data_IF_312018836776
#
_entry.id   IF_312018836776
#
_cell.length_a   1.000
_cell.length_b   1.000
_cell.length_c   1.000
_cell.angle_alpha   90.00
_cell.angle_beta   90.00
_cell.angle_gamma   90.00
#
_symmetry.space_group_name_H-M   'P 1'
#
loop_
_entity.id
_entity.type
_entity.pdbx_description
1 polymer ?
#
# COMPACT_ATOMS: atom_id res chain seq x y z
N UNK A 1 21.84 -44.68 3.41
CA UNK A 1 21.05 -44.47 2.39
C UNK A 1 19.95 -43.74 3.12
N UNK A 2 19.36 -43.62 4.21
CA UNK A 2 18.20 -42.83 4.73
C UNK A 2 18.50 -41.07 5.07
N UNK A 3 19.46 -41.03 5.39
CA UNK A 3 19.85 -39.87 6.00
C UNK A 3 20.16 -38.79 4.90
N UNK A 4 20.47 -38.92 3.67
CA UNK A 4 20.63 -38.23 2.38
C UNK A 4 19.42 -37.72 2.03
N UNK A 5 18.07 -38.90 1.94
CA UNK A 5 16.66 -38.55 1.78
C UNK A 5 16.11 -37.51 2.70
N UNK A 6 16.19 -37.72 3.99
CA UNK A 6 16.29 -36.74 4.79
C UNK A 6 16.45 -34.78 5.05
N UNK A 7 17.65 -35.02 4.47
CA UNK A 7 18.47 -33.44 4.26
C UNK A 7 17.52 -33.14 2.91
N UNK A 8 17.51 -33.99 1.54
CA UNK A 8 16.95 -33.44 0.53
C UNK A 8 15.49 -33.08 0.71
N UNK A 9 14.81 -33.86 1.73
CA UNK A 9 13.42 -33.23 1.90
C UNK A 9 13.48 -31.88 2.44
N UNK A 10 14.18 -31.62 3.90
CA UNK A 10 14.12 -30.59 4.63
C UNK A 10 14.72 -28.98 3.80
N UNK A 11 15.17 -29.64 2.74
CA UNK A 11 16.02 -28.41 1.80
C UNK A 11 15.06 -28.17 0.87
N UNK A 12 14.13 -28.90 0.24
CA UNK A 12 12.96 -29.24 -0.78
C UNK A 12 12.07 -28.05 0.29
N UNK A 13 11.45 -28.17 1.75
CA UNK A 13 10.91 -27.50 2.59
C UNK A 13 10.79 -25.79 2.54
N UNK A 14 12.95 -25.82 3.07
CA UNK A 14 13.20 -24.63 3.13
C UNK A 14 12.94 -23.66 1.94
N UNK A 15 13.20 -24.14 0.90
CA UNK A 15 12.97 -23.31 -0.36
C UNK A 15 11.55 -23.33 -0.81
N UNK A 16 10.43 -23.93 -0.56
CA UNK A 16 9.01 -23.50 -0.24
C UNK A 16 8.55 -22.79 0.30
N UNK A 17 9.17 -22.34 1.63
CA UNK A 17 8.79 -21.35 2.26
C UNK A 17 9.34 -19.86 2.39
N UNK A 18 10.56 -20.08 1.66
CA UNK A 18 11.12 -19.18 1.28
C UNK A 18 10.72 -17.89 -0.01
N UNK A 19 10.34 -19.16 -0.91
CA UNK A 19 9.72 -18.39 -2.04
C UNK A 19 8.39 -17.93 -1.56
N UNK A 20 7.38 -18.37 -0.47
CA UNK A 20 5.52 -17.97 0.07
C UNK A 20 6.06 -16.84 0.73
N UNK A 21 7.02 -16.21 1.31
CA UNK A 21 7.18 -15.13 1.96
C UNK A 21 7.86 -13.95 0.89
N UNK A 22 8.41 -14.00 -0.13
CA UNK A 22 8.23 -13.63 -1.58
C UNK A 22 7.16 -12.90 -1.98
N UNK A 23 6.31 -13.79 -2.23
CA UNK A 23 5.48 -13.28 -3.32
C UNK A 23 4.23 -12.08 -1.92
N UNK A 24 4.33 -12.98 -0.67
CA UNK A 24 3.91 -11.53 0.01
C UNK A 24 4.21 -10.18 -0.04
N UNK A 25 5.74 -10.20 0.15
CA UNK A 25 6.30 -9.18 0.60
C UNK A 25 6.06 -7.75 -0.98
N UNK A 26 6.13 -8.25 -2.18
CA UNK A 26 5.39 -7.23 -3.48
C UNK A 26 4.03 -6.74 -2.73
N UNK A 27 3.25 -7.35 -2.92
CA UNK A 27 1.89 -7.20 -2.51
C UNK A 27 1.66 -5.69 -1.55
N UNK A 28 2.50 -6.58 -0.66
CA UNK A 28 2.66 -5.37 0.49
C UNK A 28 2.97 -3.58 0.14
N UNK A 29 4.29 -4.06 -0.57
CA UNK A 29 4.86 -3.03 -1.10
C UNK A 29 3.98 -2.16 -1.81
N UNK A 30 3.30 -2.50 -2.99
CA UNK A 30 2.18 -2.05 -3.95
C UNK A 30 1.46 -1.27 -2.89
N UNK A 31 0.81 -2.26 -2.13
CA UNK A 31 -0.10 -1.69 -1.26
C UNK A 31 0.37 -0.53 -0.40
N UNK A 32 1.42 -0.14 0.22
CA UNK A 32 1.91 0.45 1.25
C UNK A 32 2.14 1.66 0.28
N UNK A 33 2.92 1.82 -0.78
CA UNK A 33 2.91 2.80 -2.08
C UNK A 33 2.19 3.87 -1.96
N UNK A 34 0.39 2.92 -2.57
CA UNK A 34 -0.79 3.61 -2.96
C UNK A 34 -1.14 4.13 -1.41
N UNK A 35 -1.12 3.35 -0.67
CA UNK A 35 -1.58 3.88 0.90
C UNK A 35 -0.76 5.17 1.69
N UNK A 36 0.76 5.24 0.59
CA UNK A 36 1.18 6.61 0.86
C UNK A 36 0.82 7.98 0.42
N UNK A 37 0.75 7.32 -1.07
CA UNK A 37 -0.10 8.72 -1.86
C UNK A 37 -1.36 8.99 -1.72
N UNK A 38 -2.63 7.97 -0.75
CA UNK A 38 -3.77 7.95 -0.43
C UNK A 38 -3.29 9.17 0.94
N UNK A 39 -2.55 9.03 1.53
CA UNK A 39 -2.20 9.94 2.72
C UNK A 39 -1.84 11.04 2.15
N UNK A 40 -0.74 11.04 1.16
CA UNK A 40 -0.47 12.59 0.86
C UNK A 40 -1.49 13.34 0.23
N UNK A 41 -2.73 12.84 -0.44
CA UNK A 41 -3.85 13.45 -0.62
C UNK A 41 -5.08 14.02 0.39
N UNK A 42 -5.26 13.26 1.12
CA UNK A 42 -5.46 13.26 2.59
C UNK A 42 -4.99 14.55 3.29
N UNK A 43 -3.63 14.76 3.08
CA UNK A 43 -3.17 15.91 4.12
C UNK A 43 -3.44 17.21 3.02
N UNK A 44 -3.60 16.88 2.05
CA UNK A 44 -3.86 18.18 1.30
C UNK A 44 -4.87 19.39 1.72
N UNK A 45 -5.84 17.87 1.46
CA UNK A 45 -7.53 17.78 1.86
C UNK A 45 -7.91 18.73 2.71
N UNK A 46 -6.91 18.33 4.08
CA UNK A 46 -7.08 18.85 5.34
C UNK A 46 -6.87 20.39 5.23
N UNK A 47 -5.41 20.65 4.76
CA UNK A 47 -4.95 21.47 4.51
C UNK A 47 -5.44 22.68 3.93
N UNK A 48 -6.85 22.41 2.99
CA UNK A 48 -7.76 23.06 1.97
C UNK A 48 -8.48 23.44 2.57
N UNK A 49 -9.41 22.44 3.28
CA UNK A 49 -10.59 22.45 4.30
C UNK A 49 -10.22 23.44 5.39
N UNK A 50 -8.85 23.59 5.61
CA UNK A 50 -8.79 24.09 7.10
C UNK A 50 -8.72 25.59 6.58
N UNK A 51 -8.24 25.94 5.13
CA UNK A 51 -8.06 27.20 4.84
C UNK A 51 -9.25 28.02 4.24
N UNK A 52 -10.82 26.85 4.24
CA UNK A 52 -12.05 27.67 3.92
C UNK A 52 -12.86 28.37 4.77
N UNK A 53 -12.59 28.05 6.31
CA UNK A 53 -13.43 28.60 7.08
C UNK A 53 -14.31 28.57 7.15
N UNK A 54 -15.29 27.13 6.64
CA UNK A 54 -16.23 27.01 6.97
C UNK A 54 -17.10 27.24 5.11
N UNK A 55 -16.52 27.53 4.47
CA UNK A 55 -17.29 27.91 3.04
C UNK A 55 -17.56 26.63 2.01
N UNK A 56 -18.82 26.30 2.12
CA UNK A 56 -19.25 25.45 1.59
C UNK A 56 -18.80 24.66 -0.01
N UNK A 57 -18.46 25.69 -0.65
CA UNK A 57 -17.85 25.61 -2.03
C UNK A 57 -16.73 25.96 -2.03
N UNK A 58 -16.03 26.32 -1.40
CA UNK A 58 -14.35 26.25 -1.19
C UNK A 58 -14.07 24.97 -0.34
N UNK A 59 -14.97 23.86 0.39
CA UNK A 59 -14.96 23.01 0.65
C UNK A 59 -15.09 22.11 -0.20
N UNK A 60 -16.26 22.06 -0.97
CA UNK A 60 -16.38 21.32 -2.15
C UNK A 60 -15.12 20.97 -3.73
N UNK A 61 -14.85 22.20 -3.49
CA UNK A 61 -13.49 22.36 -4.61
C UNK A 61 -12.14 21.52 -3.80
N UNK A 62 -12.42 21.52 -2.86
CA UNK A 62 -11.02 20.59 -1.82
C UNK A 62 -11.12 19.06 -2.44
N UNK A 63 -12.99 18.44 -1.90
CA UNK A 63 -12.89 17.59 -2.16
C UNK A 63 -13.04 17.09 -3.50
N UNK A 64 -13.25 17.63 -4.26
CA UNK A 64 -13.13 17.42 -5.62
C UNK A 64 -11.90 17.30 -6.45
N UNK A 65 -10.71 17.98 -5.58
CA UNK A 65 -9.35 17.92 -5.49
C UNK A 65 -9.05 16.54 -5.09
N UNK A 66 -9.28 16.10 -4.10
CA UNK A 66 -8.98 15.31 -3.54
C UNK A 66 -8.88 14.24 -3.69
N UNK A 67 -10.76 14.02 -4.49
CA UNK A 67 -10.94 12.82 -5.51
C UNK A 67 -10.05 12.78 -6.67
N UNK A 68 -9.72 13.76 -7.17
CA UNK A 68 -8.87 13.78 -8.63
C UNK A 68 -7.36 12.86 -8.21
N UNK A 69 -6.94 13.60 -6.69
CA UNK A 69 -5.36 12.75 -5.86
C UNK A 69 -5.43 11.57 -5.96
N UNK A 70 -6.64 11.04 -5.46
CA UNK A 70 -6.90 9.76 -4.53
C UNK A 70 -6.85 8.68 -5.99
N UNK A 71 -7.34 8.88 -7.47
CA UNK A 71 -7.79 8.74 -8.20
C UNK A 71 -6.49 8.73 -9.54
N UNK A 72 -5.64 8.88 -8.85
CA UNK A 72 -4.37 9.04 -9.16
C UNK A 72 -3.11 8.23 -8.70
N UNK A 73 -3.84 7.28 -7.52
CA UNK A 73 -2.99 7.05 -6.80
C UNK A 73 -3.08 5.25 -7.02
N UNK A 74 -3.70 5.10 -8.29
CA UNK A 74 -3.79 3.34 -8.97
C UNK A 74 -3.09 3.46 -10.38
#
# INVERSE_FOLDING_TARGET
MKKAIFISILALALFAAVFATHHNDVAAKDAAEIGQCIADCAIEQGICIGQCNGDGQCISRCAAAHGRCVARCN
#
